data_IF_111936128575
#
_entry.id   IF_111936128575
#
_cell.length_a   1.000
_cell.length_b   1.000
_cell.length_c   1.000
_cell.angle_alpha   90.00
_cell.angle_beta   90.00
_cell.angle_gamma   90.00
#
_symmetry.space_group_name_H-M   'P 1'
#
loop_
_entity.id
_entity.type
_entity.pdbx_description
1 polymer ?
#
# COMPACT_ATOMS: atom_id res chain seq x y z
N UNK A 1 -30.83 -10.15 14.75
CA UNK A 1 -30.64 -10.23 13.29
C UNK A 1 -28.84 -11.22 13.18
N UNK A 2 -28.00 -10.57 14.22
CA UNK A 2 -26.77 -11.61 13.97
C UNK A 2 -26.72 -12.67 14.30
N UNK A 3 -27.42 -13.74 14.99
CA UNK A 3 -27.32 -15.22 14.70
C UNK A 3 -27.56 -15.17 13.14
N UNK A 4 -28.53 -14.96 12.56
CA UNK A 4 -29.39 -15.49 10.92
C UNK A 4 -27.89 -15.26 10.42
N UNK A 5 -27.30 -14.10 10.44
CA UNK A 5 -26.40 -13.62 9.30
C UNK A 5 -24.99 -14.78 9.55
N UNK A 6 -24.48 -14.93 10.80
CA UNK A 6 -23.40 -16.04 11.07
C UNK A 6 -23.61 -17.19 10.42
N UNK A 7 -24.95 -17.84 10.76
CA UNK A 7 -25.89 -19.24 10.32
C UNK A 7 -24.76 -19.54 8.92
N UNK A 8 -25.45 -18.43 8.23
CA UNK A 8 -25.14 -17.75 6.22
C UNK A 8 -23.62 -18.12 6.16
N UNK A 9 -23.11 -17.30 6.58
CA UNK A 9 -21.86 -17.13 6.57
C UNK A 9 -21.03 -18.35 6.78
N UNK A 10 -21.05 -19.35 8.22
CA UNK A 10 -20.49 -20.65 8.40
C UNK A 10 -21.36 -21.68 7.10
N UNK A 11 -22.69 -21.71 6.83
CA UNK A 11 -23.28 -22.41 5.53
C UNK A 11 -22.12 -21.89 3.87
N UNK A 12 -22.47 -20.61 3.78
CA UNK A 12 -20.82 -20.03 2.94
C UNK A 12 -19.83 -21.01 2.88
N UNK A 13 -18.85 -21.28 3.99
CA UNK A 13 -17.66 -21.83 4.31
C UNK A 13 -18.06 -23.21 4.22
N UNK A 14 -18.80 -23.27 4.91
CA UNK A 14 -18.72 -25.00 4.69
C UNK A 14 -19.40 -25.87 2.97
N UNK A 15 -19.93 -24.82 2.26
CA UNK A 15 -20.09 -25.39 1.18
C UNK A 15 -18.77 -25.09 0.14
N UNK A 16 -18.13 -23.98 0.23
CA UNK A 16 -16.98 -23.90 -0.11
C UNK A 16 -15.78 -25.46 -0.23
N UNK A 17 -15.73 -25.69 1.42
CA UNK A 17 -14.72 -26.95 1.68
C UNK A 17 -15.19 -28.46 1.08
N UNK A 18 -16.91 -28.22 0.96
CA UNK A 18 -17.37 -29.67 0.13
C UNK A 18 -17.48 -29.05 -1.05
N UNK A 19 -17.07 -28.13 -2.29
CA UNK A 19 -16.63 -28.04 -3.21
C UNK A 19 -18.51 -27.71 -3.59
N UNK A 20 -19.33 -27.43 -2.86
CA UNK A 20 -20.91 -27.41 -3.83
C UNK A 20 -21.68 -25.83 -3.77
N UNK A 21 -22.20 -26.70 -5.01
CA UNK A 21 -22.16 -25.04 -5.72
C UNK A 21 -21.49 -24.09 -6.80
N UNK A 22 -21.77 -22.70 -7.14
CA UNK A 22 -20.68 -21.77 -7.63
C UNK A 22 -20.03 -21.17 -6.99
N UNK A 23 -18.62 -21.65 -7.22
CA UNK A 23 -17.71 -20.82 -6.45
C UNK A 23 -17.64 -19.39 -6.17
N UNK A 24 -17.82 -18.78 -7.24
CA UNK A 24 -17.92 -17.06 -7.49
C UNK A 24 -19.32 -16.96 -6.27
N UNK A 25 -20.13 -17.39 -6.74
CA UNK A 25 -21.35 -16.98 -6.12
C UNK A 25 -21.14 -17.22 -4.16
N UNK A 26 -20.05 -18.13 -4.05
CA UNK A 26 -19.90 -18.46 -2.46
C UNK A 26 -19.02 -17.30 -2.14
N UNK A 27 -17.67 -17.07 -2.81
CA UNK A 27 -16.65 -16.05 -2.80
C UNK A 27 -17.30 -14.51 -2.20
N UNK A 28 -18.34 -14.73 -3.06
CA UNK A 28 -18.79 -13.50 -3.27
C UNK A 28 -19.55 -13.07 -1.81
N UNK A 29 -20.72 -13.62 -1.41
CA UNK A 29 -21.16 -13.67 -0.27
C UNK A 29 -20.53 -13.85 1.15
N UNK A 30 -19.05 -14.57 0.79
CA UNK A 30 -18.32 -14.09 2.01
C UNK A 30 -17.55 -13.04 1.67
N UNK A 31 -17.13 -12.17 0.97
CA UNK A 31 -16.53 -11.16 1.03
C UNK A 31 -17.57 -10.05 1.36
N UNK A 32 -19.18 -10.09 0.94
CA UNK A 32 -19.74 -9.48 1.00
C UNK A 32 -20.32 -9.29 2.58
N UNK A 33 -20.03 -10.53 3.65
CA UNK A 33 -19.55 -10.62 5.05
C UNK A 33 -18.91 -10.71 5.77
N UNK A 34 -17.58 -10.24 5.20
CA UNK A 34 -16.70 -10.45 5.87
C UNK A 34 -16.46 -9.59 7.32
N UNK A 35 -17.09 -8.81 7.36
CA UNK A 35 -17.51 -8.22 8.86
C UNK A 35 -18.02 -9.37 9.96
N UNK A 36 -18.82 -10.34 9.35
CA UNK A 36 -19.57 -11.28 10.29
C UNK A 36 -18.24 -12.29 11.26
N UNK A 37 -16.87 -12.41 10.00
CA UNK A 37 -15.86 -13.34 10.28
C UNK A 37 -15.46 -12.86 11.84
N UNK A 38 -15.41 -11.25 11.93
CA UNK A 38 -14.80 -10.71 13.22
C UNK A 38 -15.50 -11.01 14.54
N UNK A 39 -17.32 -11.18 14.35
CA UNK A 39 -18.31 -11.93 15.22
C UNK A 39 -17.82 -13.39 15.60
N UNK A 40 -17.32 -14.18 14.72
CA UNK A 40 -17.71 -15.61 14.88
C UNK A 40 -16.99 -15.72 16.42
N UNK A 41 -17.73 -16.78 17.02
CA UNK A 41 -17.11 -17.05 18.57
C UNK A 41 -15.54 -17.46 18.25
N UNK A 42 -14.57 -17.66 19.65
CA UNK A 42 -13.61 -18.15 19.47
C UNK A 42 -13.27 -19.44 18.69
N UNK A 43 -13.93 -20.39 19.35
CA UNK A 43 -14.47 -21.78 18.65
C UNK A 43 -14.86 -22.16 17.22
N UNK A 44 -15.52 -20.95 16.78
CA UNK A 44 -15.87 -21.13 15.24
C UNK A 44 -14.70 -20.54 14.90
N UNK A 45 -13.77 -19.70 15.09
CA UNK A 45 -12.45 -19.20 14.53
C UNK A 45 -11.87 -20.00 14.44
N UNK A 46 -11.03 -21.13 15.56
CA UNK A 46 -10.29 -22.19 15.56
C UNK A 46 -10.63 -23.36 14.40
N UNK A 47 -12.10 -23.58 14.43
CA UNK A 47 -12.72 -24.39 13.60
C UNK A 47 -12.28 -24.28 11.87
N UNK A 48 -12.65 -22.32 11.77
CA UNK A 48 -12.27 -22.20 10.02
C UNK A 48 -10.76 -22.17 10.00
N UNK A 49 -9.84 -21.97 11.02
CA UNK A 49 -8.53 -21.67 10.17
C UNK A 49 -8.49 -23.51 10.62
N UNK A 50 -8.63 -24.12 11.16
CA UNK A 50 -8.11 -25.48 11.34
C UNK A 50 -8.55 -25.70 9.84
N UNK A 51 -9.67 -25.91 9.53
CA UNK A 51 -10.17 -26.27 7.94
C UNK A 51 -9.82 -25.53 6.95
N UNK A 52 -9.31 -24.64 6.88
CA UNK A 52 -8.37 -23.43 5.77
C UNK A 52 -6.95 -24.12 5.60
N UNK A 53 -6.36 -24.87 7.24
CA UNK A 53 -5.23 -25.40 7.21
C UNK A 53 -4.83 -26.64 5.98
N UNK A 54 -6.09 -27.32 6.26
CA UNK A 54 -5.96 -28.51 6.53
C UNK A 54 -6.18 -28.70 4.54
N UNK A 55 -7.23 -27.41 3.96
CA UNK A 55 -7.44 -27.46 2.78
C UNK A 55 -5.87 -27.29 1.78
N UNK A 56 -5.54 -25.81 2.54
CA UNK A 56 -3.98 -25.57 1.95
C UNK A 56 -3.08 -26.51 1.99
N UNK A 57 -2.83 -27.43 3.16
CA UNK A 57 -2.00 -28.33 2.97
C UNK A 57 -1.84 -29.78 2.07
N UNK A 58 -3.39 -29.56 1.58
CA UNK A 58 -3.58 -30.72 0.32
C UNK A 58 -3.32 -30.22 -1.26
N UNK A 59 -2.02 -30.99 -1.57
CA UNK A 59 -1.27 -30.75 -3.21
C UNK A 59 -2.13 -31.37 -3.79
N UNK A 60 -3.20 -31.42 -3.80
CA UNK A 60 -4.55 -32.00 -4.73
C UNK A 60 -5.49 -30.98 -4.96
N UNK A 61 -5.28 -29.89 -3.61
CA UNK A 61 -6.33 -28.67 -3.79
C UNK A 61 -5.48 -27.76 -4.54
N UNK A 62 -4.86 -27.69 -4.11
CA UNK A 62 -3.44 -27.08 -4.59
C UNK A 62 -3.19 -26.58 -6.33
N UNK A 63 -3.55 -28.08 -6.82
CA UNK A 63 -2.83 -28.40 -8.07
C UNK A 63 -4.27 -28.10 -9.27
N UNK A 64 -6.13 -28.81 -8.36
CA UNK A 64 -6.77 -28.37 -9.19
C UNK A 64 -7.63 -27.13 -8.98
N UNK A 65 -7.67 -26.70 -7.41
CA UNK A 65 -8.27 -25.70 -7.12
C UNK A 65 -7.90 -24.38 -6.73
N UNK A 66 -6.75 -24.28 -7.15
CA UNK A 66 -5.66 -22.98 -7.27
C UNK A 66 -6.68 -21.18 -6.93
N UNK A 67 -7.61 -20.54 -7.55
CA UNK A 67 -8.38 -20.10 -7.17
C UNK A 67 -9.39 -20.33 -5.83
N UNK A 68 -9.64 -21.45 -5.38
CA UNK A 68 -10.37 -21.13 -4.36
C UNK A 68 -9.19 -21.49 -2.98
N UNK A 69 -7.79 -21.88 -3.90
CA UNK A 69 -6.59 -21.55 -2.13
C UNK A 69 -6.44 -20.00 -2.41
N UNK A 70 -6.40 -19.27 -3.01
CA UNK A 70 -6.08 -18.29 -2.97
C UNK A 70 -7.33 -17.61 -2.45
N UNK A 71 -8.32 -17.89 -2.56
CA UNK A 71 -9.45 -16.77 -1.99
C UNK A 71 -9.53 -17.41 -0.33
N UNK A 72 -9.25 -18.86 0.32
CA UNK A 72 -8.65 -19.55 1.49
C UNK A 72 -7.61 -19.05 1.96
N UNK A 73 -6.42 -18.61 1.34
CA UNK A 73 -5.13 -17.94 1.85
C UNK A 73 -5.62 -16.50 2.25
N UNK A 74 -6.23 -15.39 1.54
CA UNK A 74 -6.75 -14.33 2.04
C UNK A 74 -7.39 -14.53 2.89
N UNK A 75 -8.33 -15.33 3.16
CA UNK A 75 -8.92 -15.21 4.66
C UNK A 75 -7.79 -15.27 5.69
N UNK A 76 -7.35 -16.34 5.81
CA UNK A 76 -5.84 -16.84 6.18
C UNK A 76 -5.23 -15.90 6.73
N UNK A 77 -4.52 -15.47 5.81
CA UNK A 77 -3.96 -13.92 6.00
C UNK A 77 -4.60 -13.09 6.86
N UNK A 78 -5.78 -12.49 6.65
CA UNK A 78 -6.57 -11.24 6.93
C UNK A 78 -7.06 -12.00 8.19
N UNK A 79 -7.23 -12.54 9.12
CA UNK A 79 -7.86 -13.51 10.28
C UNK A 79 -7.10 -14.15 11.34
N UNK A 80 -5.82 -14.85 10.35
CA UNK A 80 -5.30 -15.83 11.41
C UNK A 80 -3.98 -15.97 11.27
N UNK A 81 -3.07 -15.59 11.52
CA UNK A 81 -1.87 -15.45 11.44
C UNK A 81 -1.06 -15.89 12.48
N UNK A 82 -0.11 -16.77 12.17
CA UNK A 82 0.67 -17.87 12.70
C UNK A 82 1.98 -17.99 11.66
N UNK A 83 2.82 -19.01 12.01
CA UNK A 83 4.58 -19.00 11.77
C UNK A 83 4.45 -20.09 10.09
N UNK A 84 2.64 -20.22 9.96
CA UNK A 84 2.58 -20.97 8.34
C UNK A 84 2.10 -20.69 7.38
N UNK A 85 1.34 -19.34 7.74
CA UNK A 85 1.20 -18.52 6.79
C UNK A 85 2.51 -18.39 5.49
N UNK A 86 3.56 -18.26 6.02
CA UNK A 86 4.81 -18.02 5.01
C UNK A 86 4.66 -19.37 4.08
N UNK A 87 4.72 -20.33 4.57
CA UNK A 87 5.00 -21.96 3.71
C UNK A 87 3.64 -21.30 2.77
N UNK A 88 2.30 -21.38 3.25
CA UNK A 88 1.31 -21.63 2.38
C UNK A 88 1.62 -19.88 1.32
N UNK A 89 2.19 -19.28 1.44
CA UNK A 89 2.01 -18.20 0.20
C UNK A 89 3.20 -18.61 -0.69
N UNK A 90 4.31 -18.89 -0.27
CA UNK A 90 5.19 -19.56 -0.92
C UNK A 90 4.76 -20.67 -2.30
N UNK A 91 4.17 -21.75 -1.44
CA UNK A 91 3.11 -22.76 -1.91
C UNK A 91 2.55 -22.19 -2.91
N UNK A 92 1.54 -21.73 -2.96
CA UNK A 92 0.66 -20.73 -3.83
C UNK A 92 1.16 -19.94 -4.80
N UNK A 93 1.96 -19.37 -4.94
CA UNK A 93 2.97 -18.46 -5.56
C UNK A 93 3.56 -18.64 -6.84
N UNK A 94 4.00 -20.57 -5.73
CA UNK A 94 5.31 -21.45 -7.16
C UNK A 94 3.30 -21.74 -8.26
N UNK A 95 2.46 -21.95 -7.70
CA UNK A 95 1.51 -22.05 -8.70
C UNK A 95 0.77 -21.38 -9.67
N UNK A 96 1.12 -20.10 -9.26
CA UNK A 96 0.17 -19.11 -10.19
C UNK A 96 1.41 -18.95 -11.50
N UNK A 97 0.60 -18.94 -12.66
CA UNK A 97 1.50 -19.12 -13.70
C UNK A 97 0.95 -17.62 -14.12
N UNK A 98 1.89 -17.25 -14.85
CA UNK A 98 2.04 -15.49 -15.64
C UNK A 98 2.17 -14.41 -14.68
N UNK A 99 3.20 -13.27 -15.22
CA UNK A 99 3.85 -12.50 -14.45
C UNK A 99 2.73 -11.27 -13.78
N UNK A 100 1.74 -11.10 -14.48
CA UNK A 100 0.36 -10.33 -14.21
C UNK A 100 -0.04 -10.48 -13.02
N UNK A 101 -0.28 -12.22 -13.35
CA UNK A 101 -1.34 -13.04 -11.91
C UNK A 101 -0.38 -12.86 -10.39
N UNK A 102 1.07 -12.91 -10.73
CA UNK A 102 1.94 -13.23 -9.50
C UNK A 102 2.04 -11.37 -9.09
N UNK A 103 2.00 -10.41 -9.81
CA UNK A 103 2.12 -9.59 -9.51
C UNK A 103 0.77 -8.87 -8.88
N UNK A 104 -0.04 -9.37 -9.57
CA UNK A 104 -1.83 -9.21 -8.47
C UNK A 104 -1.60 -9.94 -7.38
N UNK A 105 -1.02 -11.27 -7.08
CA UNK A 105 -0.95 -11.64 -5.66
C UNK A 105 0.00 -10.86 -5.02
N UNK A 106 1.12 -10.59 -5.20
CA UNK A 106 1.90 -9.49 -4.32
C UNK A 106 0.99 -8.62 -3.59
N UNK A 107 0.62 -7.21 -4.67
CA UNK A 107 -0.15 -6.30 -4.62
C UNK A 107 -1.13 -6.60 -3.21
N UNK A 108 -1.93 -7.34 -3.73
CA UNK A 108 -2.95 -8.28 -2.50
C UNK A 108 -2.55 -8.17 -1.47
N UNK A 109 -1.47 -9.30 -1.12
CA UNK A 109 -0.85 -9.68 0.32
C UNK A 109 0.05 -8.23 0.76
N UNK A 110 0.38 -7.48 0.20
CA UNK A 110 0.98 -6.46 0.59
C UNK A 110 -0.18 -5.09 1.15
N UNK A 111 -1.43 -5.24 0.25
CA UNK A 111 -2.87 -4.43 0.79
C UNK A 111 -2.92 -4.96 2.59
N UNK A 112 -3.30 -6.53 2.08
CA UNK A 112 -3.54 -7.39 3.44
C UNK A 112 -2.26 -6.76 4.31
N UNK A 113 -1.40 -6.87 4.30
CA UNK A 113 -0.18 -6.65 5.35
C UNK A 113 -0.58 -5.20 5.83
N UNK A 114 -0.55 -4.20 4.84
CA UNK A 114 -0.59 -2.70 5.08
C UNK A 114 -1.84 -2.40 5.71
N UNK A 115 -3.54 -3.15 5.63
CA UNK A 115 -4.49 -2.66 6.19
C UNK A 115 -4.73 -3.55 7.41
N UNK A 116 -3.76 -4.59 7.83
CA UNK A 116 -4.34 -5.24 8.77
C UNK A 116 -3.21 -5.16 10.08
N UNK A 117 -2.30 -4.50 9.67
CA UNK A 117 -0.99 -4.49 10.40
C UNK A 117 0.08 -5.94 10.54
N UNK A 118 0.16 -6.44 9.77
CA UNK A 118 0.53 -7.71 10.11
C UNK A 118 1.79 -7.92 9.39
N UNK A 119 2.44 -8.58 9.95
CA UNK A 119 3.90 -8.67 9.63
C UNK A 119 4.34 -10.00 8.55
N UNK A 120 3.94 -9.56 7.25
CA UNK A 120 4.44 -10.17 6.44
C UNK A 120 5.34 -10.02 5.35
N UNK A 121 6.36 -9.38 6.00
CA UNK A 121 7.77 -8.69 5.74
C UNK A 121 8.80 -9.94 4.80
N UNK A 122 8.32 -11.50 5.59
CA UNK A 122 9.84 -12.51 5.18
C UNK A 122 8.59 -12.87 3.53
N UNK A 123 7.76 -13.34 3.94
CA UNK A 123 6.96 -13.93 2.69
C UNK A 123 7.05 -13.35 1.75
N UNK A 124 6.55 -11.61 1.80
CA UNK A 124 6.77 -10.76 0.71
C UNK A 124 8.26 -10.62 0.24
N UNK A 125 9.07 -10.73 1.34
CA UNK A 125 10.49 -10.27 0.39
C UNK A 125 11.11 -11.32 -1.08
N UNK A 126 10.58 -12.39 -0.31
CA UNK A 126 10.77 -13.83 -0.83
C UNK A 126 10.30 -14.13 -2.68
N UNK A 127 8.73 -14.03 -2.06
CA UNK A 127 7.86 -13.90 -2.98
C UNK A 127 8.41 -12.91 -4.61
N UNK A 128 8.26 -11.76 -3.70
CA UNK A 128 9.02 -10.73 -4.63
C UNK A 128 10.24 -10.46 -5.13
N UNK A 129 11.66 -11.07 -4.13
CA UNK A 129 12.74 -11.35 -5.09
C UNK A 129 12.28 -12.19 -5.77
N UNK A 130 11.82 -13.46 -6.20
CA UNK A 130 11.51 -14.59 -6.71
C UNK A 130 10.72 -14.12 -8.11
N UNK A 131 9.87 -12.59 -7.95
CA UNK A 131 8.77 -12.41 -9.29
C UNK A 131 10.06 -11.62 -10.15
N UNK A 132 10.94 -10.74 -9.46
CA UNK A 132 12.12 -9.73 -9.95
C UNK A 132 12.65 -11.08 -10.74
N UNK A 133 13.26 -11.97 -10.36
CA UNK A 133 13.90 -12.85 -10.58
C UNK A 133 13.55 -13.11 -12.17
N UNK A 134 12.08 -13.46 -11.67
CA UNK A 134 11.63 -14.51 -13.51
C UNK A 134 11.46 -13.41 -14.11
N UNK A 135 10.74 -11.91 -13.94
CA UNK A 135 10.62 -10.99 -15.00
C UNK A 135 12.36 -10.47 -15.47
N UNK A 136 13.24 -11.05 -14.76
CA UNK A 136 14.51 -10.49 -15.61
C UNK A 136 14.97 -11.27 -16.28
N UNK A 137 14.62 -13.19 -16.29
CA UNK A 137 14.53 -14.36 -16.70
C UNK A 137 14.15 -13.86 -18.41
N UNK A 138 12.95 -13.93 -18.04
CA UNK A 138 11.93 -13.99 -18.82
C UNK A 138 12.34 -12.66 -20.04
N UNK A 139 12.58 -11.59 -19.68
CA UNK A 139 13.24 -10.51 -20.90
C UNK A 139 14.67 -10.20 -20.36
N UNK A 140 15.58 -11.54 -20.82
CA UNK A 140 16.82 -11.70 -20.30
C UNK A 140 17.82 -10.81 -21.36
N UNK A 141 17.18 -10.90 -22.75
CA UNK A 141 17.70 -10.06 -24.42
C UNK A 141 16.92 -8.78 -24.22
N UNK A 142 16.41 -7.57 -23.70
CA UNK A 142 16.09 -7.07 -23.22
C UNK A 142 17.37 -5.87 -22.38
N UNK A 143 18.24 -5.77 -22.82
CA UNK A 143 19.27 -4.82 -22.40
C UNK A 143 19.35 -2.99 -22.57
N UNK A 144 19.29 -2.31 -21.82
CA UNK A 144 19.68 -0.83 -21.81
C UNK A 144 21.02 -0.71 -22.58
N UNK A 145 21.59 -0.32 -23.67
CA UNK A 145 22.81 0.11 -24.24
C UNK A 145 22.74 1.59 -23.00
N UNK A 146 23.39 1.75 -22.23
CA UNK A 146 23.29 2.35 -20.89
C UNK A 146 24.74 3.14 -20.78
N UNK A 147 25.15 4.23 -21.09
CA UNK A 147 26.24 4.69 -20.49
C UNK A 147 26.28 5.51 -19.24
N UNK A 148 27.06 5.04 -17.97
CA UNK A 148 26.62 5.53 -16.86
C UNK A 148 27.29 7.06 -16.71
N UNK A 149 28.14 7.52 -17.80
CA UNK A 149 29.03 8.55 -17.52
C UNK A 149 28.33 9.70 -18.31
N UNK A 150 27.27 9.41 -19.68
CA UNK A 150 26.95 10.37 -20.33
C UNK A 150 26.39 11.41 -20.14
N UNK A 151 25.61 10.66 -18.95
CA UNK A 151 24.61 12.55 -18.88
C UNK A 151 23.61 12.17 -17.02
N UNK A 152 24.85 12.78 -16.54
CA UNK A 152 25.31 12.72 -14.99
C UNK A 152 24.06 13.87 -14.37
N UNK A 153 23.32 14.71 -15.14
CA UNK A 153 22.56 15.73 -14.44
C UNK A 153 21.06 15.62 -15.10
N UNK A 154 20.92 13.92 -15.54
CA UNK A 154 19.45 13.84 -16.21
C UNK A 154 18.82 12.98 -15.12
N UNK A 155 17.91 12.98 -14.35
CA UNK A 155 16.69 12.26 -13.04
C UNK A 155 16.31 11.22 -13.56
N UNK A 156 15.96 10.73 -13.76
CA UNK A 156 14.39 9.71 -13.71
C UNK A 156 13.70 9.41 -12.58
N UNK A 157 12.54 10.21 -12.39
CA UNK A 157 11.65 10.13 -11.23
C UNK A 157 10.55 9.41 -11.87
N UNK A 158 10.58 7.93 -10.86
CA UNK A 158 9.22 6.50 -11.29
C UNK A 158 8.69 7.05 -10.35
N UNK A 159 7.33 6.19 -10.23
CA UNK A 159 6.13 6.10 -9.28
C UNK A 159 5.36 5.07 -10.14
N UNK A 160 4.77 4.00 -9.47
CA UNK A 160 3.84 3.29 -9.97
C UNK A 160 2.50 3.92 -10.33
N UNK A 161 2.08 5.37 -9.36
CA UNK A 161 0.97 5.57 -9.54
C UNK A 161 0.99 6.92 -9.03
N UNK A 162 0.32 7.92 -10.11
CA UNK A 162 0.54 9.10 -9.85
C UNK A 162 -1.17 9.81 -9.89
N UNK A 163 -1.58 10.23 -8.79
CA UNK A 163 -3.29 10.58 -9.32
C UNK A 163 -3.39 12.02 -8.53
N UNK A 164 -4.14 12.56 -7.79
CA UNK A 164 -4.09 14.36 -7.63
C UNK A 164 -2.99 14.59 -6.68
N UNK A 165 -3.04 15.92 -6.50
CA UNK A 165 -2.03 17.15 -5.44
C UNK A 165 -2.37 16.25 -4.09
N UNK A 166 -3.14 16.58 -3.25
CA UNK A 166 -3.60 15.48 -2.51
C UNK A 166 -3.00 14.08 -1.69
N UNK A 167 -2.53 13.32 -3.18
CA UNK A 167 -2.63 11.92 -2.78
C UNK A 167 -1.25 11.72 -2.26
N UNK A 168 -0.75 11.74 -0.89
CA UNK A 168 0.82 11.54 -0.30
C UNK A 168 1.89 11.28 -0.90
N UNK A 169 2.21 10.04 -1.49
CA UNK A 169 3.34 9.30 -2.77
C UNK A 169 3.19 10.57 -4.00
N UNK A 170 2.03 10.71 -4.19
CA UNK A 170 2.43 12.16 -5.70
C UNK A 170 2.80 13.37 -5.66
N UNK A 171 2.13 13.93 -3.97
CA UNK A 171 2.55 15.32 -3.37
C UNK A 171 4.51 15.32 -3.25
N UNK A 172 4.78 13.80 -2.65
CA UNK A 172 6.10 13.85 -2.15
C UNK A 172 7.13 13.61 -3.71
N UNK A 173 6.52 12.74 -4.59
CA UNK A 173 7.25 12.66 -6.13
C UNK A 173 7.19 14.26 -6.55
N UNK A 174 6.35 15.14 -6.11
CA UNK A 174 6.25 16.95 -6.77
C UNK A 174 6.86 17.65 -6.02
N UNK A 175 7.09 17.38 -4.67
CA UNK A 175 8.29 18.12 -4.27
C UNK A 175 9.59 17.29 -4.41
N UNK A 176 10.24 15.88 -4.32
CA UNK A 176 11.23 16.01 -5.41
C UNK A 176 11.41 16.18 -6.58
N UNK A 177 10.74 16.54 -7.08
CA UNK A 177 10.80 17.04 -8.37
C UNK A 177 11.03 18.83 -8.48
N UNK A 178 10.25 19.27 -7.71
CA UNK A 178 11.12 20.84 -7.41
C UNK A 178 11.85 21.12 -6.94
N UNK A 179 12.37 19.91 -5.85
CA UNK A 179 13.78 20.07 -5.36
C UNK A 179 15.10 19.87 -6.35
N UNK A 180 14.50 18.64 -6.96
CA UNK A 180 16.08 18.60 -7.89
C UNK A 180 15.95 19.50 -9.04
N UNK A 181 15.06 20.03 -9.68
CA UNK A 181 14.68 20.93 -10.44
C UNK A 181 15.43 22.65 -9.78
N UNK A 182 15.55 22.44 -8.90
CA UNK A 182 15.99 23.81 -7.99
C UNK A 182 17.50 23.35 -7.80
N UNK A 183 18.02 22.12 -7.35
CA UNK A 183 19.29 21.83 -7.40
C UNK A 183 20.21 21.47 -8.68
N UNK A 184 19.58 22.31 -10.39
CA UNK A 184 20.01 22.50 -11.56
C UNK A 184 19.78 20.83 -12.12
N UNK A 185 19.17 19.74 -11.48
CA UNK A 185 18.82 18.71 -12.26
C UNK A 185 17.86 18.73 -13.50
N UNK A 186 18.30 18.11 -14.36
CA UNK A 186 17.28 18.11 -15.46
C UNK A 186 16.10 16.75 -15.16
N UNK A 187 14.71 17.05 -14.78
CA UNK A 187 14.03 15.47 -14.46
C UNK A 187 12.92 14.97 -14.72
N UNK A 188 12.91 14.15 -15.73
CA UNK A 188 11.90 13.49 -16.52
C UNK A 188 11.10 12.42 -15.52
N UNK A 189 10.00 12.75 -15.17
CA UNK A 189 8.74 11.69 -14.31
C UNK A 189 8.21 10.69 -15.43
N UNK A 190 8.38 9.40 -14.77
CA UNK A 190 7.45 8.90 -15.49
C UNK A 190 6.75 7.71 -14.53
N UNK A 191 5.56 7.37 -14.90
CA UNK A 191 4.33 6.78 -13.86
C UNK A 191 4.08 5.36 -14.79
N UNK A 192 5.21 4.63 -14.27
CA UNK A 192 5.07 3.05 -14.16
C UNK A 192 3.54 2.45 -13.41
N UNK A 193 2.58 1.87 -14.36
CA UNK A 193 1.28 1.53 -13.98
C UNK A 193 1.26 0.30 -13.71
N UNK A 194 2.21 -0.53 -13.02
CA UNK A 194 2.67 -1.44 -12.03
C UNK A 194 1.61 -1.93 -11.22
N UNK A 195 0.16 -1.33 -10.82
CA UNK A 195 -0.16 -1.97 -9.54
C UNK A 195 -1.42 -2.73 -10.63
N UNK A 196 -1.89 -3.99 -10.19
CA UNK A 196 -2.85 -4.70 -10.76
C UNK A 196 -4.08 -3.97 -10.89
N UNK A 197 -5.21 -3.97 -11.98
CA UNK A 197 -6.31 -3.44 -12.16
C UNK A 197 -7.25 -4.54 -12.00
N UNK A 198 -6.97 -5.64 -12.47
CA UNK A 198 -7.69 -6.65 -12.52
C UNK A 198 -8.15 -7.80 -11.38
N UNK A 199 -9.48 -7.81 -10.99
CA UNK A 199 -9.81 -8.92 -10.21
C UNK A 199 -9.75 -10.60 -10.48
N UNK A 200 -8.75 -10.50 -11.14
CA UNK A 200 -8.87 -12.28 -12.00
C UNK A 200 -8.10 -12.85 -10.91
N UNK A 201 -7.50 -12.34 -9.44
CA UNK A 201 -7.47 -13.04 -8.65
C UNK A 201 -8.62 -13.09 -7.25
N UNK A 202 -9.15 -14.20 -6.69
CA UNK A 202 -10.14 -14.23 -5.68
C UNK A 202 -9.67 -13.88 -4.07
N UNK A 203 -9.40 -12.28 -3.95
CA UNK A 203 -8.99 -12.11 -2.88
C UNK A 203 -10.07 -12.00 -2.16
N UNK A 204 -10.42 -11.96 -0.38
CA UNK A 204 -11.52 -11.30 0.28
C UNK A 204 -11.57 -10.12 0.15
N UNK A 205 -10.59 -9.37 0.02
CA UNK A 205 -10.61 -7.65 -0.25
C UNK A 205 -9.97 -7.52 -1.26
N UNK A 206 -10.64 -7.61 -2.36
CA UNK A 206 -9.11 -7.50 -4.00
C UNK A 206 -8.50 -6.21 -3.71
N UNK A 207 -7.19 -5.88 -4.20
CA UNK A 207 -6.64 -4.95 -4.66
C UNK A 207 -6.80 -4.28 -5.60
N UNK A 208 -7.08 -2.86 -5.83
CA UNK A 208 -7.94 -2.55 -7.45
C UNK A 208 -6.65 -1.66 -7.65
N UNK A 209 -5.78 -1.37 -8.12
CA UNK A 209 -5.03 -0.17 -8.89
C UNK A 209 -5.98 0.58 -9.22
N UNK A 210 -5.42 2.08 -8.99
CA UNK A 210 -6.59 3.34 -9.63
C UNK A 210 -5.51 4.17 -10.52
N UNK A 211 -6.00 4.44 -11.53
CA UNK A 211 -5.07 5.01 -12.58
C UNK A 211 -6.49 6.56 -12.63
N UNK A 212 -5.41 7.94 -12.93
CA UNK A 212 -5.96 8.69 -13.83
C UNK A 212 -6.04 8.32 -14.78
N UNK A 213 -7.53 8.29 -15.75
CA UNK A 213 -7.41 7.93 -17.50
C UNK A 213 -6.21 8.95 -18.08
N UNK A 214 -5.16 8.24 -18.36
CA UNK A 214 -4.07 9.45 -19.27
C UNK A 214 -3.64 8.39 -20.46
N UNK A 215 -3.63 8.82 -21.24
CA UNK A 215 -3.47 7.79 -22.78
C UNK A 215 -2.31 7.59 -22.50
N UNK A 216 -1.05 7.05 -23.21
CA UNK A 216 0.46 6.68 -23.15
C UNK A 216 1.05 7.83 -23.96
N UNK A 217 2.09 7.96 -23.62
CA UNK A 217 3.18 9.00 -24.08
C UNK A 217 3.58 10.17 -22.76
N UNK A 218 4.20 11.06 -23.73
CA UNK A 218 4.49 12.60 -22.88
C UNK A 218 3.73 13.25 -22.98
N UNK A 219 3.07 13.94 -21.32
CA UNK A 219 1.98 14.81 -21.07
C UNK A 219 2.26 15.82 -20.07
N UNK A 220 1.96 16.89 -20.36
CA UNK A 220 2.15 17.97 -19.20
C UNK A 220 1.26 18.13 -18.17
N UNK A 221 1.48 17.77 -16.73
CA UNK A 221 0.19 17.75 -16.01
C UNK A 221 0.20 19.10 -15.17
N UNK A 222 -0.24 19.75 -14.53
CA UNK A 222 -0.88 20.92 -13.67
C UNK A 222 -0.94 20.39 -12.51
N UNK A 223 -0.66 20.74 -12.09
CA UNK A 223 -0.44 20.25 -10.00
C UNK A 223 0.00 21.86 -9.83
N UNK A 224 -1.14 22.02 -9.07
CA UNK A 224 -1.34 23.53 -8.26
C UNK A 224 -0.01 24.88 -9.12
N UNK A 225 -0.72 25.11 -10.28
CA UNK A 225 -0.13 26.09 -10.91
C UNK A 225 1.58 25.81 -11.81
N UNK A 226 1.94 24.44 -11.45
CA UNK A 226 3.00 23.92 -11.45
C UNK A 226 3.14 23.05 -12.78
N UNK A 227 3.81 23.07 -13.91
CA UNK A 227 3.87 22.09 -15.10
C UNK A 227 4.92 21.37 -14.80
N UNK A 228 4.26 20.12 -15.16
CA UNK A 228 5.40 18.52 -14.78
C UNK A 228 4.87 17.81 -16.06
N UNK A 229 6.19 17.98 -16.42
CA UNK A 229 6.10 16.69 -17.43
C UNK A 229 6.44 14.99 -17.61
N UNK A 230 5.66 14.36 -17.44
CA UNK A 230 5.01 13.17 -17.22
C UNK A 230 5.01 12.24 -18.28
N UNK A 231 6.10 11.22 -18.49
CA UNK A 231 5.48 9.76 -19.36
C UNK A 231 5.34 9.11 -18.86
N UNK A 232 4.10 8.60 -19.32
CA UNK A 232 2.59 7.38 -18.96
C UNK A 232 2.83 6.20 -19.44
N UNK A 233 2.92 5.41 -18.68
CA UNK A 233 3.20 3.67 -19.65
C UNK A 233 1.80 3.44 -19.39
N UNK A 234 1.15 2.92 -20.27
CA UNK A 234 -0.53 2.46 -19.60
C UNK A 234 -0.42 0.95 -19.90
N UNK A 235 -1.27 0.11 -19.19
CA UNK A 235 -1.59 -0.99 -18.00
C UNK A 235 -1.17 -1.88 -19.07
N UNK A 236 0.08 -2.53 -19.88
CA UNK A 236 0.55 -3.35 -19.88
C UNK A 236 2.02 -3.34 -20.41
N UNK A 237 2.41 -3.04 -18.82
CA UNK A 237 3.74 -2.92 -18.68
C UNK A 237 4.99 -4.16 -18.57
N UNK A 238 4.28 -5.91 -18.25
CA UNK A 238 4.49 -6.87 -18.89
C UNK A 238 4.54 -7.61 -19.88
N UNK A 239 4.46 -6.89 -20.67
CA UNK A 239 4.42 -7.06 -22.53
C UNK A 239 5.65 -6.45 -22.66
N UNK A 240 6.05 -7.84 -23.88
CA UNK A 240 7.43 -7.34 -24.02
C UNK A 240 7.77 -5.56 -24.70
N UNK A 241 6.85 -5.68 -25.39
CA UNK A 241 7.07 -4.85 -26.26
C UNK A 241 6.74 -2.85 -25.58
N UNK A 242 6.32 -3.28 -24.72
CA UNK A 242 5.80 -1.77 -23.57
C UNK A 242 7.13 -1.40 -23.09
N UNK A 243 8.04 -2.89 -22.08
CA UNK A 243 9.32 -2.82 -22.20
C UNK A 243 10.40 -2.55 -22.89
N UNK A 244 10.28 -2.93 -24.46
CA UNK A 244 11.31 -2.24 -25.33
C UNK A 244 11.20 -0.97 -25.32
N UNK A 245 10.07 -0.53 -26.12
CA UNK A 245 9.22 0.87 -26.15
C UNK A 245 9.88 1.93 -24.55
N UNK A 246 9.75 1.37 -23.43
CA UNK A 246 9.91 2.22 -22.32
C UNK A 246 11.85 2.09 -22.08
N UNK A 247 12.56 1.19 -22.64
CA UNK A 247 13.85 1.16 -22.81
C UNK A 247 14.62 2.35 -23.43
N UNK A 248 13.78 2.04 -25.36
CA UNK A 248 14.38 3.30 -26.51
C UNK A 248 14.20 4.35 -25.91
N UNK A 249 13.06 4.98 -24.85
CA UNK A 249 13.06 6.09 -24.15
C UNK A 249 14.34 6.22 -23.28
N UNK A 250 14.46 5.20 -22.36
CA UNK A 250 16.23 5.29 -21.60
C UNK A 250 17.20 5.67 -21.91
N UNK A 251 17.00 4.68 -23.40
CA UNK A 251 18.23 4.63 -24.07
C UNK A 251 18.23 5.98 -24.93
N UNK A 252 17.81 6.97 -25.08
CA UNK A 252 17.50 8.20 -25.71
C UNK A 252 17.78 9.36 -24.72
N UNK A 253 17.44 8.88 -23.42
CA UNK A 253 17.59 10.02 -22.77
C UNK A 253 19.05 9.70 -21.64
N UNK A 254 19.26 8.96 -21.27
CA UNK A 254 20.39 8.24 -20.70
C UNK A 254 20.38 8.74 -19.33
N UNK A 255 19.42 8.54 -18.22
CA UNK A 255 19.15 9.07 -16.68
C UNK A 255 20.60 9.20 -16.15
N UNK A 256 21.29 9.92 -15.43
CA UNK A 256 22.39 9.30 -14.63
C UNK A 256 22.18 8.55 -13.82
N UNK A 257 20.41 8.84 -13.04
CA UNK A 257 20.41 8.34 -11.72
C UNK A 257 19.11 7.96 -11.94
N UNK A 258 18.12 7.15 -11.18
CA UNK A 258 16.83 6.61 -10.79
C UNK A 258 16.21 7.02 -9.16
N UNK A 259 15.47 7.69 -9.54
CA UNK A 259 14.57 7.60 -8.43
C UNK A 259 13.16 7.09 -8.17
N UNK A 260 12.78 5.79 -7.47
CA UNK A 260 11.50 5.54 -7.68
C UNK A 260 10.96 5.83 -6.22
N UNK A 261 9.77 6.29 -6.71
CA UNK A 261 8.76 6.82 -5.47
C UNK A 261 7.52 5.73 -4.98
N UNK A 262 8.20 4.78 -4.01
CA UNK A 262 7.04 3.91 -3.75
C UNK A 262 7.86 2.74 -3.58
N UNK A 263 6.87 1.42 -3.87
CA UNK A 263 8.03 0.35 -3.76
C UNK A 263 7.04 -0.88 -4.42
N UNK A 264 7.58 -2.27 -4.54
CA UNK A 264 6.60 -3.11 -4.85
C UNK A 264 6.79 -3.26 -6.34
N UNK A 265 7.88 -2.55 -7.15
CA UNK A 265 7.77 -2.73 -8.33
C UNK A 265 8.54 -3.09 -9.18
N UNK A 266 8.12 -4.55 -9.90
CA UNK A 266 8.77 -5.21 -10.68
C UNK A 266 9.81 -4.69 -11.89
N UNK A 267 8.87 -3.73 -12.48
CA UNK A 267 9.47 -3.26 -14.04
C UNK A 267 10.53 -2.20 -13.58
N UNK A 268 10.16 -1.51 -12.21
CA UNK A 268 11.06 -0.52 -11.58
C UNK A 268 12.69 -1.17 -11.16
N UNK A 269 12.37 -2.61 -10.63
CA UNK A 269 13.56 -3.40 -9.98
C UNK A 269 14.26 -3.93 -11.54
N UNK A 270 13.47 -3.88 -12.53
CA UNK A 270 14.03 -4.99 -13.35
C UNK A 270 15.15 -3.78 -14.30
N UNK A 271 14.56 -2.52 -14.27
CA UNK A 271 15.28 -1.44 -14.66
C UNK A 271 16.48 -0.74 -13.73
N UNK A 272 16.48 -0.75 -12.63
CA UNK A 272 17.05 -1.01 -11.48
C UNK A 272 18.18 -2.11 -11.47
N UNK A 273 18.04 -3.01 -12.38
CA UNK A 273 18.90 -3.91 -12.52
C UNK A 273 19.95 -3.47 -13.40
N UNK A 274 19.74 -2.39 -14.28
CA UNK A 274 20.65 -1.83 -15.23
C UNK A 274 20.49 -0.21 -15.20
N UNK A 275 20.54 0.47 -13.98
CA UNK A 275 20.63 1.53 -13.91
C UNK A 275 20.66 1.84 -12.68
N UNK A 276 21.88 2.54 -12.07
CA UNK A 276 21.92 2.76 -10.93
C UNK A 276 21.13 3.76 -10.18
N UNK A 277 19.90 3.23 -9.18
CA UNK A 277 18.91 3.52 -8.55
C UNK A 277 18.71 3.72 -7.02
N UNK A 278 17.66 4.16 -6.64
CA UNK A 278 17.23 4.56 -5.28
C UNK A 278 15.67 4.22 -5.11
N UNK A 279 15.50 3.29 -4.19
CA UNK A 279 13.75 3.65 -3.88
C UNK A 279 13.55 4.62 -2.51
N UNK A 280 12.53 5.60 -2.95
CA UNK A 280 11.80 6.60 -1.98
C UNK A 280 11.08 5.58 -1.59
N UNK A 281 11.16 4.99 -0.12
CA UNK A 281 9.88 4.86 0.29
C UNK A 281 8.83 5.71 0.47
N UNK A 282 7.22 5.42 0.58
CA UNK A 282 6.22 6.32 0.88
C UNK A 282 5.15 5.57 2.06
N UNK A 283 5.87 4.72 2.48
CA UNK A 283 5.30 3.53 3.52
C UNK A 283 6.00 3.31 4.60
N UNK A 284 6.10 2.99 5.87
CA UNK A 284 6.62 2.07 7.36
C UNK A 284 6.62 0.73 6.62
N UNK A 285 5.90 -0.15 5.74
CA UNK A 285 6.43 -1.61 5.49
C UNK A 285 7.85 -1.67 4.82
N UNK A 286 8.16 -2.60 4.90
CA UNK A 286 9.13 -3.30 4.37
C UNK A 286 9.14 -3.30 2.74
N UNK A 287 9.83 -2.41 2.04
CA UNK A 287 10.00 -2.84 0.68
C UNK A 287 11.50 -3.54 0.46
N UNK A 288 10.88 -4.66 -0.32
CA UNK A 288 12.11 -5.58 -0.45
C UNK A 288 12.77 -5.02 -2.10
N UNK A 289 14.44 -4.79 -2.21
CA UNK A 289 14.90 -4.16 -3.43
C UNK A 289 15.76 -5.37 -3.77
N UNK A 290 15.65 -6.36 -4.72
CA UNK A 290 17.36 -6.53 -4.93
C UNK A 290 18.23 -6.31 -6.25
N UNK A 291 17.55 -4.84 -6.45
CA UNK A 291 18.26 -4.89 -8.01
C UNK A 291 18.87 -3.12 -7.59
N UNK A 292 18.19 -2.18 -6.65
CA UNK A 292 18.14 -0.56 -6.29
C UNK A 292 19.38 -0.53 -5.68
N UNK A 293 20.34 0.08 -5.78
CA UNK A 293 21.32 0.32 -4.88
C UNK A 293 21.41 0.89 -3.83
N UNK A 294 20.65 2.01 -3.39
CA UNK A 294 19.82 2.16 -2.04
C UNK A 294 18.77 2.29 -2.08
N UNK A 295 18.31 2.10 -0.75
CA UNK A 295 16.82 2.58 0.00
C UNK A 295 16.63 2.70 1.15
N UNK A 296 15.54 4.13 1.06
CA UNK A 296 15.58 4.87 2.24
C UNK A 296 14.66 4.63 2.70
N UNK A 297 14.32 4.39 3.97
CA UNK A 297 13.60 4.03 5.37
C UNK A 297 13.11 4.90 6.09
N UNK A 298 12.12 5.25 6.72
CA UNK A 298 11.89 5.95 7.83
C UNK A 298 12.54 5.87 8.87
N UNK A 299 12.44 4.19 9.57
CA UNK A 299 13.25 4.04 10.30
C UNK A 299 14.48 2.73 10.48
N UNK A 300 15.17 2.90 11.05
CA UNK A 300 16.03 1.73 11.20
C UNK A 300 15.16 0.07 10.96
N UNK A 301 16.11 -0.69 9.99
CA UNK A 301 15.00 -2.17 10.32
C UNK A 301 15.32 -2.76 11.84
N UNK A 302 14.37 -3.12 11.40
CA UNK A 302 14.16 -4.40 12.73
C UNK A 302 15.22 -5.45 12.49
N UNK A 303 15.17 -6.35 13.36
CA UNK A 303 16.00 -7.83 13.10
C UNK A 303 15.12 -8.84 12.10
N UNK A 304 13.82 -8.99 12.53
CA UNK A 304 13.10 -9.39 11.79
C UNK A 304 12.86 -9.06 10.59
N UNK A 305 12.72 -7.97 10.03
CA UNK A 305 13.04 -6.91 8.89
C UNK A 305 14.50 -7.45 7.65
N UNK A 306 15.36 -7.26 8.86
CA UNK A 306 17.02 -7.74 8.44
C UNK A 306 16.89 -9.24 8.32
N UNK A 307 16.62 -10.00 8.60
CA UNK A 307 16.28 -11.71 8.77
C UNK A 307 15.88 -11.86 7.64
N UNK A 308 14.25 -11.39 6.99
CA UNK A 308 13.59 -11.23 5.81
C UNK A 308 14.41 -10.58 4.62
N UNK A 309 15.12 -9.98 4.88
CA UNK A 309 15.42 -9.62 3.16
C UNK A 309 16.78 -10.12 3.08
N UNK A 310 17.68 -10.96 4.29
CA UNK A 310 18.58 -11.70 4.76
C UNK A 310 17.76 -13.58 3.51
N UNK A 311 17.36 -14.13 4.12
CA UNK A 311 16.39 -14.89 3.67
C UNK A 311 15.62 -14.71 2.34
N UNK A 312 15.73 -13.55 1.85
CA UNK A 312 15.50 -13.46 0.42
C UNK A 312 16.40 -12.95 -0.34
N UNK A 313 17.84 -13.16 -0.10
CA UNK A 313 19.16 -13.18 -0.34
C UNK A 313 19.61 -11.44 -0.89
N UNK A 314 18.63 -10.36 -0.18
CA UNK A 314 18.52 -8.55 -0.59
C UNK A 314 19.66 -8.26 0.93
N UNK A 315 20.92 -7.41 -0.15
CA UNK A 315 21.55 -6.75 1.25
C UNK A 315 20.53 -6.09 1.75
N UNK A 316 21.04 -6.57 3.20
CA UNK A 316 19.82 -5.19 3.84
C UNK A 316 21.18 -4.34 4.26
N UNK A 317 22.46 -4.18 4.11
CA UNK A 317 23.23 -2.23 4.36
C UNK A 317 22.44 -1.68 3.40
N UNK A 318 22.36 -1.36 2.25
CA UNK A 318 21.80 -0.87 1.26
C UNK A 318 20.20 0.18 2.30
N UNK A 319 19.52 -0.62 3.51
CA UNK A 319 18.43 0.51 3.46
C UNK A 319 18.99 1.68 4.55
N UNK A 320 18.64 2.65 4.06
CA UNK A 320 19.20 3.73 4.89
C UNK A 320 18.13 4.56 5.63
N UNK A 321 18.43 4.72 6.85
CA UNK A 321 17.23 5.80 7.41
C UNK A 321 17.47 6.86 7.21
N UNK A 322 16.08 7.40 6.35
CA UNK A 322 16.31 8.81 5.72
C UNK A 322 16.73 9.83 6.48
N UNK A 323 17.52 10.78 6.65
CA UNK A 323 17.23 12.20 7.67
C UNK A 323 15.93 12.65 7.37
N UNK A 324 15.24 12.69 7.55
CA UNK A 324 14.00 13.88 7.68
C UNK A 324 14.56 14.54 8.54
N UNK A 325 15.26 15.83 7.90
CA UNK A 325 15.15 17.16 8.57
C UNK A 325 13.40 17.26 8.57
N UNK A 326 13.06 17.07 10.18
CA UNK A 326 11.93 17.94 10.54
C UNK A 326 11.40 18.65 9.65
N UNK A 327 10.96 18.74 8.79
CA UNK A 327 9.93 20.16 8.60
C UNK A 327 10.60 21.11 9.39
N UNK A 328 11.47 22.07 9.13
CA UNK A 328 11.38 23.06 10.46
C UNK A 328 10.17 23.41 10.79
N UNK A 329 10.37 23.34 11.86
CA UNK A 329 9.15 23.89 13.27
C UNK A 329 8.86 25.38 12.91
N UNK A 330 10.22 25.97 12.52
CA UNK A 330 10.35 27.15 11.91
C UNK A 330 9.30 27.16 11.11
N UNK A 331 8.71 26.66 9.87
CA UNK A 331 7.74 27.39 9.75
C UNK A 331 5.98 27.28 10.30
N UNK A 332 6.24 27.05 11.51
CA UNK A 332 5.12 26.65 11.97
C UNK A 332 5.15 27.80 12.96
N UNK A 333 6.49 28.03 13.33
CA UNK A 333 6.46 28.94 14.97
C UNK A 333 6.22 30.39 13.94
N UNK A 334 6.10 30.88 12.86
CA UNK A 334 5.88 32.30 12.58
C UNK A 334 4.54 32.63 11.53
N UNK A 335 3.81 31.82 11.91
CA UNK A 335 2.00 31.73 11.15
C UNK A 335 1.17 32.40 12.81
N UNK A 336 0.43 33.31 12.44
CA UNK A 336 -0.85 34.17 13.30
C UNK A 336 -1.67 32.57 13.64
N UNK A 337 -1.55 32.35 14.52
CA UNK A 337 -2.39 31.18 15.11
C UNK A 337 -3.57 31.51 14.60
N UNK A 338 -4.44 30.41 14.03
CA UNK A 338 -5.60 30.48 13.00
C UNK A 338 -6.60 30.81 14.61
N UNK A 339 -7.52 31.46 14.33
CA UNK A 339 -8.68 31.42 15.29
C UNK A 339 -9.77 30.45 15.44
N UNK A 340 -9.33 29.90 16.41
CA UNK A 340 -10.46 28.27 16.58
C UNK A 340 -11.94 28.78 16.27
N UNK A 341 -12.13 29.89 16.48
CA UNK A 341 -14.02 30.09 16.58
C UNK A 341 -14.52 30.15 15.18
N UNK A 342 -13.37 30.31 14.33
CA UNK A 342 -13.86 30.69 12.55
C UNK A 342 -14.51 29.32 12.02
N UNK A 343 -13.64 28.28 13.02
CA UNK A 343 -14.03 26.76 12.91
C UNK A 343 -15.03 26.28 13.94
N UNK A 344 -15.59 27.02 14.91
CA UNK A 344 -16.70 26.83 15.23
C UNK A 344 -16.03 26.43 17.07
N UNK A 345 -14.82 26.13 17.45
CA UNK A 345 -14.61 25.40 18.43
C UNK A 345 -13.95 26.86 18.93
N UNK A 346 -14.06 26.40 20.85
CA UNK A 346 -14.18 27.36 21.85
C UNK A 346 -12.40 27.00 22.25
N UNK A 347 -11.99 28.06 22.59
CA UNK A 347 -10.40 28.75 22.84
C UNK A 347 -9.94 27.67 24.92
N UNK A 348 -10.91 27.15 25.15
CA UNK A 348 -10.85 26.12 26.54
C UNK A 348 -11.01 25.06 25.89
N UNK A 349 -11.27 24.83 24.43
CA UNK A 349 -11.53 23.03 24.29
C UNK A 349 -10.30 22.60 23.53
N UNK A 350 -9.82 21.05 24.25
CA UNK A 350 -8.16 20.43 23.93
C UNK A 350 -8.83 19.68 22.46
N UNK A 351 -8.69 19.91 21.26
CA UNK A 351 -8.62 19.82 19.90
C UNK A 351 -7.18 18.32 19.59
N UNK A 352 -7.95 16.78 19.78
CA UNK A 352 -7.32 15.67 19.02
C UNK A 352 -7.70 15.92 17.90
N UNK A 353 -6.22 15.55 17.23
CA UNK A 353 -6.78 15.22 15.38
C UNK A 353 -5.97 13.95 15.22
N UNK A 354 -6.96 13.31 14.38
CA UNK A 354 -6.33 12.23 13.60
C UNK A 354 -6.95 12.65 12.04
N UNK A 355 -5.85 12.39 11.53
CA UNK A 355 -5.82 12.80 9.81
C UNK A 355 -5.54 11.60 8.95
N UNK A 356 -6.34 11.25 8.54
CA UNK A 356 -5.95 10.14 7.07
C UNK A 356 -6.81 10.02 5.74
N UNK A 357 -6.15 9.92 4.91
CA UNK A 357 -7.23 9.41 3.76
C UNK A 357 -8.06 8.65 3.84
N UNK A 358 -7.84 7.86 4.57
CA UNK A 358 -8.77 6.63 5.12
C UNK A 358 -8.78 5.90 6.38
N UNK A 359 -10.02 7.13 6.94
CA UNK A 359 -10.16 6.83 8.40
C UNK A 359 -10.96 5.02 8.79
N UNK A 360 -11.05 4.71 7.92
CA UNK A 360 -11.59 3.38 8.00
C UNK A 360 -10.78 2.43 8.01
N UNK A 361 -9.70 2.51 7.47
CA UNK A 361 -8.62 1.24 7.70
C UNK A 361 -7.70 1.78 8.61
N UNK A 362 -7.74 2.59 9.34
CA UNK A 362 -6.52 3.33 9.92
C UNK A 362 -7.44 2.58 11.50
N UNK A 363 -8.98 3.02 11.69
CA UNK A 363 -9.33 2.99 12.67
C UNK A 363 -9.76 2.37 13.02
N UNK A 364 -9.51 1.15 13.94
CA UNK A 364 -9.74 -0.32 14.62
C UNK A 364 -10.65 -0.06 15.89
N UNK A 365 -11.14 -1.63 16.46
CA UNK A 365 -11.52 -1.09 17.85
C UNK A 365 -10.28 -0.87 18.80
N UNK A 366 -9.58 -1.06 18.65
CA UNK A 366 -8.50 -0.36 19.81
C UNK A 366 -8.61 1.41 19.74
N UNK A 367 -8.29 1.93 18.72
CA UNK A 367 -8.65 3.16 18.56
C UNK A 367 -9.64 3.78 18.82
N UNK A 368 -11.00 2.97 18.73
CA UNK A 368 -12.25 3.82 19.08
C UNK A 368 -12.09 3.54 20.52
N UNK A 369 -11.90 2.45 20.80
CA UNK A 369 -12.03 2.55 22.78
C UNK A 369 -10.55 3.37 23.26
N UNK A 370 -9.34 3.58 22.71
CA UNK A 370 -8.80 4.72 23.53
C UNK A 370 -9.34 6.09 23.06
N UNK A 371 -9.80 6.50 21.79
CA UNK A 371 -11.17 7.97 21.48
C UNK A 371 -12.03 8.06 22.76
N UNK A 372 -12.97 6.80 23.14
CA UNK A 372 -13.70 6.97 24.19
C UNK A 372 -13.18 6.55 26.06
N UNK A 373 -12.08 6.51 25.81
CA UNK A 373 -11.62 6.25 27.03
C UNK A 373 -11.02 7.94 27.24
N UNK A 374 -9.63 8.49 26.49
CA UNK A 374 -9.75 9.42 26.26
C UNK A 374 -10.90 10.99 26.69
N UNK A 375 -12.03 10.62 25.94
CA UNK A 375 -12.96 11.65 25.83
C UNK A 375 -13.83 11.60 27.25
N UNK A 376 -13.56 10.25 28.20
CA UNK A 376 -14.18 10.21 29.62
C UNK A 376 -13.13 11.05 30.64
N UNK A 377 -11.79 11.06 29.89
CA UNK A 377 -10.95 11.91 31.29
C UNK A 377 -11.13 13.04 31.36
N UNK A 378 -11.55 13.94 30.31
CA UNK A 378 -11.70 15.23 30.05
C UNK A 378 -12.85 16.12 29.59
N UNK A 379 -13.86 16.66 29.78
CA UNK A 379 -15.08 16.99 29.28
C UNK A 379 -14.75 18.34 28.12
N UNK A 380 -13.04 18.80 28.18
CA UNK A 380 -12.82 19.41 27.23
C UNK A 380 -12.18 19.26 25.79
N UNK A 381 -12.04 17.98 26.30
CA UNK A 381 -11.36 16.87 24.94
C UNK A 381 -12.65 17.14 23.95
N UNK A 382 -11.94 17.31 23.01
CA UNK A 382 -12.73 16.83 21.22
C UNK A 382 -11.35 16.24 20.33
N UNK A 383 -12.06 15.17 19.55
CA UNK A 383 -11.70 14.55 18.26
C UNK A 383 -12.01 14.91 17.01
N UNK A 384 -11.60 15.08 16.30
CA UNK A 384 -11.21 15.34 15.09
C UNK A 384 -11.13 14.36 14.35
N UNK A 385 -11.61 13.83 13.47
CA UNK A 385 -11.40 12.54 12.33
C UNK A 385 -11.87 12.93 11.14
N UNK A 386 -10.61 13.42 10.66
CA UNK A 386 -10.45 14.11 9.26
C UNK A 386 -10.14 13.54 8.09
N UNK A 387 -11.03 13.17 7.29
CA UNK A 387 -10.30 12.25 6.17
C UNK A 387 -11.70 11.74 5.47
N UNK A 388 -11.71 10.57 4.66
CA UNK A 388 -12.52 9.65 4.04
C UNK A 388 -13.16 8.42 4.89
N UNK A 389 -14.24 8.26 5.32
CA UNK A 389 -14.88 7.12 5.87
C UNK A 389 -15.59 6.21 5.62
N UNK A 390 -16.17 5.17 5.83
CA UNK A 390 -17.19 4.31 5.47
C UNK A 390 -18.65 4.86 6.72
N UNK A 391 -19.68 5.52 6.26
CA UNK A 391 -20.83 5.16 7.36
C UNK A 391 -20.92 4.35 8.67
N UNK A 392 -20.62 3.15 8.57
CA UNK A 392 -20.45 2.21 9.24
C UNK A 392 -19.44 2.94 10.42
N UNK A 393 -18.50 3.08 9.83
CA UNK A 393 -17.25 3.64 10.64
C UNK A 393 -18.11 5.16 12.01
N UNK A 394 -18.40 5.76 11.30
CA UNK A 394 -18.97 7.11 11.61
C UNK A 394 -20.31 6.51 12.47
N UNK A 395 -21.08 5.87 11.99
CA UNK A 395 -22.07 5.40 12.92
C UNK A 395 -21.48 4.58 14.61
N UNK A 396 -20.26 3.76 14.36
CA UNK A 396 -20.16 2.84 15.07
C UNK A 396 -19.26 4.27 15.94
N UNK A 397 -18.79 5.06 16.12
CA UNK A 397 -17.97 6.41 16.80
C UNK A 397 -18.81 7.13 17.12
N UNK A 398 -19.65 6.96 16.49
CA UNK A 398 -21.11 8.07 17.12
C UNK A 398 -21.07 7.33 18.31
N UNK A 399 -21.58 5.63 18.36
CA UNK A 399 -22.30 5.58 19.37
C UNK A 399 -21.79 5.07 20.66
N UNK A 400 -20.20 4.95 20.62
CA UNK A 400 -19.38 4.87 21.57
C UNK A 400 -18.72 6.17 22.27
N UNK A 401 -18.81 6.67 21.12
CA UNK A 401 -17.59 8.22 21.49
C UNK A 401 -18.39 9.64 21.64
N UNK A 402 -19.68 9.43 21.28
CA UNK A 402 -20.98 10.56 21.38
C UNK A 402 -20.41 11.67 20.81
N UNK A 403 -21.13 12.84 20.67
CA UNK A 403 -20.61 14.20 19.39
C UNK A 403 -19.59 14.61 19.54
N UNK A 404 -18.50 14.40 21.26
CA UNK A 404 -17.22 15.22 21.32
C UNK A 404 -16.37 14.17 19.65
N UNK A 405 -16.25 13.23 19.42
CA UNK A 405 -15.78 12.67 18.39
C UNK A 405 -16.40 12.58 17.01
N UNK A 406 -15.91 14.22 16.02
CA UNK A 406 -16.28 14.90 14.92
C UNK A 406 -15.65 14.39 13.71
N UNK A 407 -16.29 13.79 12.86
CA UNK A 407 -15.44 13.67 11.72
C UNK A 407 -16.04 15.23 10.76
N UNK A 408 -15.28 15.36 9.60
CA UNK A 408 -14.30 16.10 8.98
C UNK A 408 -13.96 15.62 7.73
N UNK A 409 -15.07 16.21 6.72
CA UNK A 409 -14.59 15.86 5.45
C UNK A 409 -12.86 16.55 5.20
N UNK A 410 -12.07 15.44 3.98
CA UNK A 410 -10.87 15.67 3.65
C UNK A 410 -10.66 17.25 3.44
N UNK A 411 -9.88 17.87 4.04
CA UNK A 411 -9.44 19.30 4.25
C UNK A 411 -8.36 19.77 3.48
N UNK A 412 -8.44 20.61 2.23
CA UNK A 412 -7.41 21.27 1.64
C UNK A 412 -6.25 22.11 2.10
N UNK A 413 -6.64 22.96 2.58
CA UNK A 413 -6.00 23.47 3.64
C UNK A 413 -5.57 23.03 5.12
N UNK A 414 -4.63 21.59 4.92
CA UNK A 414 -4.75 20.95 5.91
C UNK A 414 -3.51 21.81 7.19
N UNK A 415 -2.84 22.77 6.31
CA UNK A 415 -1.50 23.53 7.19
C UNK A 415 -2.35 24.34 8.23
N UNK A 416 -3.60 25.02 7.78
CA UNK A 416 -4.47 26.08 8.55
C UNK A 416 -4.78 25.12 9.57
N UNK A 417 -5.42 24.15 9.33
CA UNK A 417 -6.11 22.83 9.98
C UNK A 417 -5.89 22.31 10.85
N UNK A 418 -3.77 22.28 11.09
CA UNK A 418 -2.91 21.42 12.04
C UNK A 418 -2.03 22.69 12.88
N UNK A 419 -2.75 23.94 12.40
CA UNK A 419 -2.47 25.24 13.36
C UNK A 419 -3.39 25.58 14.48
N UNK A 420 -4.64 25.00 14.55
CA UNK A 420 -5.51 25.02 15.26
C UNK A 420 -5.70 23.96 16.37
N UNK A 421 -5.09 22.86 16.09
CA UNK A 421 -5.28 21.39 17.06
C UNK A 421 -4.18 21.69 18.10
N UNK A 422 -4.05 20.77 19.09
CA UNK A 422 -3.32 20.78 20.14
C UNK A 422 -2.46 19.40 20.24
N UNK A 423 -2.99 18.58 19.61
CA UNK A 423 -1.98 17.48 19.21
C UNK A 423 -2.69 16.95 18.11
N UNK A 424 -1.83 15.93 17.21
CA UNK A 424 -2.16 14.97 15.91
C UNK A 424 -2.20 13.81 16.75
N UNK A 425 -2.72 12.93 16.74
CA UNK A 425 -2.72 11.77 17.43
C UNK A 425 -2.41 10.93 15.79
N UNK A 426 -0.98 9.94 16.11
CA UNK A 426 -1.02 9.11 14.97
C UNK A 426 -1.36 7.49 15.60
N UNK A 427 -1.85 7.05 14.56
CA UNK A 427 -2.86 5.64 14.55
C UNK A 427 -1.69 4.81 14.24
#
# INVERSE_FOLDING_TARGET
MGTKMTDILLSNFNNLFRLEGDLNSHCQAIAKNRNEIDKLSESNKVCLRDQIKNFLANEHNLKQQLSLSIFQLSIYASYFHDEQIDYYIHKIFNKISGLENKNAFIYNLVTIGFRKNIPLDKPLAKIFNSFVMELKDEYSDLRLKYDVNQNKNTILLVSSQILSANHSPTQLLLELYTALRELGFEVLVAQIQSLSTHDELPFIEPFKGRYIDTPEGLRIWNFDGREVPIYNFAASHFKKSSLEDFLEILEKIQPGFMINVGGYNGVQEFIASQIPSLIYTTSSMLVPSPFSSLVSVFEKLSSTQIMALEDAQIDPNKYKKMVSKAVQQDSLMGRELTNRSEFGYKEEEILLAIVSNRLDWEIGFDEIEFINKTLKTNTRIKFLLVGRCEDELVTKIGRMCGPRAEFLEPITEIKTFLSMIDFLVNT
#
